data_IF_232264349696
#
_entry.id   IF_232264349696
#
_cell.length_a   1.000
_cell.length_b   1.000
_cell.length_c   1.000
_cell.angle_alpha   90.00
_cell.angle_beta   90.00
_cell.angle_gamma   90.00
#
_symmetry.space_group_name_H-M   'P 1'
#
loop_
_entity.id
_entity.type
_entity.pdbx_description
1 polymer ?
#
# COMPACT_ATOMS: atom_id res chain seq x y z
N UNK A 1 2.71 -21.87 -11.87
CA UNK A 1 2.14 -20.82 -11.07
C UNK A 1 3.04 -19.53 -11.33
N UNK A 2 2.54 -18.33 -10.77
CA UNK A 2 3.37 -16.92 -10.39
C UNK A 2 2.19 -16.71 -9.09
N UNK A 3 3.61 -16.38 -8.01
CA UNK A 3 3.60 -15.43 -7.17
C UNK A 3 3.80 -14.20 -7.46
N UNK A 4 2.67 -13.22 -6.99
CA UNK A 4 2.18 -11.66 -7.47
C UNK A 4 3.37 -11.18 -6.41
N UNK A 5 3.43 -9.87 -6.84
CA UNK A 5 4.05 -8.36 -6.21
C UNK A 5 3.95 -8.04 -5.26
N UNK A 6 2.64 -8.81 -4.44
CA UNK A 6 2.01 -8.71 -3.00
C UNK A 6 2.91 -10.23 -1.73
N UNK A 7 3.61 -10.76 -2.76
CA UNK A 7 4.49 -11.88 -1.95
C UNK A 7 3.26 -12.76 -1.31
N UNK A 8 3.20 -14.03 -0.88
CA UNK A 8 2.65 -14.87 -0.46
C UNK A 8 2.75 -15.35 1.17
N UNK A 9 2.32 -16.27 1.71
CA UNK A 9 2.74 -16.80 3.36
C UNK A 9 3.59 -18.25 2.66
N UNK A 10 4.29 -18.15 3.59
CA UNK A 10 5.52 -19.64 3.78
C UNK A 10 4.35 -20.85 3.74
N UNK A 11 3.42 -21.02 4.21
CA UNK A 11 2.50 -22.24 3.70
C UNK A 11 2.44 -22.13 2.59
N UNK A 12 2.15 -21.29 1.40
CA UNK A 12 1.93 -21.17 0.18
C UNK A 12 3.03 -21.74 -0.63
N UNK A 13 3.90 -20.91 -0.34
CA UNK A 13 5.55 -21.49 -0.96
C UNK A 13 5.58 -22.84 -0.95
N UNK A 14 5.82 -23.51 0.49
CA UNK A 14 6.15 -24.78 1.05
C UNK A 14 4.89 -25.91 -0.05
N UNK A 15 3.66 -25.17 0.04
CA UNK A 15 3.05 -26.42 -0.84
C UNK A 15 3.13 -26.43 -1.92
N UNK A 16 3.17 -25.11 -2.59
CA UNK A 16 3.85 -25.72 -4.26
C UNK A 16 5.23 -25.71 -4.18
N UNK A 17 5.87 -26.08 -3.57
CA UNK A 17 7.42 -27.19 -3.72
C UNK A 17 6.96 -28.58 -3.25
N UNK A 18 5.79 -28.71 -2.72
CA UNK A 18 5.02 -30.16 -1.89
C UNK A 18 5.04 -30.64 -3.16
N UNK A 19 4.56 -29.96 -3.83
CA UNK A 19 3.15 -30.57 -5.13
C UNK A 19 4.16 -30.46 -6.65
N UNK A 20 5.22 -30.60 -6.73
CA UNK A 20 6.32 -30.03 -7.65
C UNK A 20 5.73 -28.78 -8.81
N UNK A 21 4.80 -27.85 -8.14
CA UNK A 21 4.56 -26.60 -8.93
C UNK A 21 6.16 -25.77 -9.65
N UNK A 22 5.56 -25.80 -11.08
CA UNK A 22 6.43 -24.93 -11.51
C UNK A 22 6.13 -23.85 -11.00
N UNK A 23 6.66 -22.67 -10.61
CA UNK A 23 6.76 -21.58 -10.36
C UNK A 23 7.91 -20.09 -10.53
N UNK A 24 7.00 -19.27 -10.52
CA UNK A 24 7.45 -17.86 -10.51
C UNK A 24 7.37 -16.98 -9.38
N UNK A 25 8.30 -16.07 -8.78
CA UNK A 25 8.34 -15.71 -7.89
C UNK A 25 8.74 -14.64 -8.18
N UNK A 26 7.47 -13.45 -8.30
CA UNK A 26 7.34 -12.04 -8.63
C UNK A 26 7.40 -11.29 -7.61
N UNK A 27 7.44 -11.79 -6.50
CA UNK A 27 7.33 -11.09 -5.32
C UNK A 27 8.45 -9.83 -5.28
N UNK A 28 7.74 -8.35 -5.20
CA UNK A 28 8.37 -6.99 -5.16
C UNK A 28 9.44 -7.55 -3.60
N UNK A 29 10.81 -7.20 -4.32
CA UNK A 29 11.63 -6.54 -3.40
C UNK A 29 11.58 -6.16 -1.99
N UNK A 30 10.87 -4.90 -1.83
CA UNK A 30 10.31 -4.19 -0.92
C UNK A 30 9.64 -5.21 -0.19
N UNK A 31 8.67 -5.93 -0.61
CA UNK A 31 7.75 -7.40 0.50
C UNK A 31 8.53 -8.09 0.51
N UNK A 32 9.53 -8.66 -0.52
CA UNK A 32 10.30 -9.61 0.47
C UNK A 32 11.63 -9.18 1.69
N UNK A 33 11.83 -7.59 1.57
CA UNK A 33 12.23 -7.43 2.78
C UNK A 33 11.17 -7.16 3.81
N UNK A 34 10.24 -6.98 3.74
CA UNK A 34 9.58 -7.18 4.91
C UNK A 34 8.97 -8.39 5.52
N UNK A 35 9.23 -9.03 4.71
CA UNK A 35 8.74 -10.88 5.14
C UNK A 35 10.20 -11.39 5.42
N UNK A 36 11.59 -10.61 5.42
CA UNK A 36 12.55 -11.02 6.05
C UNK A 36 12.93 -10.36 7.47
N UNK A 37 12.06 -9.00 7.35
CA UNK A 37 12.05 -8.64 8.79
C UNK A 37 10.82 -9.05 9.87
N UNK A 38 10.14 -9.85 9.53
CA UNK A 38 8.77 -10.85 10.25
C UNK A 38 9.95 -11.85 11.14
N UNK A 39 10.95 -12.64 9.97
CA UNK A 39 11.12 -13.62 10.34
C UNK A 39 12.16 -13.06 11.17
N UNK A 40 13.38 -12.03 10.91
CA UNK A 40 14.28 -11.79 11.93
C UNK A 40 14.06 -11.43 13.04
N UNK A 41 12.85 -10.37 13.43
CA UNK A 41 12.22 -9.98 14.56
C UNK A 41 12.07 -11.24 15.26
N UNK A 42 11.44 -12.37 15.08
CA UNK A 42 10.52 -13.88 15.68
C UNK A 42 11.76 -14.35 15.75
N UNK A 43 13.04 -14.51 15.29
CA UNK A 43 14.45 -14.84 15.50
C UNK A 43 14.43 -14.08 16.96
N UNK A 44 14.27 -13.33 16.76
CA UNK A 44 14.95 -12.50 18.13
C UNK A 44 14.06 -12.59 19.60
N UNK A 45 12.86 -12.85 19.21
CA UNK A 45 12.01 -13.26 20.59
C UNK A 45 11.48 -11.96 20.62
N UNK A 46 11.04 -11.20 19.72
CA UNK A 46 10.40 -9.69 19.36
C UNK A 46 8.78 -10.24 19.33
N UNK A 47 7.78 -9.69 19.67
CA UNK A 47 6.53 -10.08 19.03
C UNK A 47 6.35 -8.64 18.09
N UNK A 48 5.62 -8.82 16.91
CA UNK A 48 5.47 -7.86 15.83
C UNK A 48 4.31 -7.24 15.82
N UNK A 49 4.41 -5.83 15.07
CA UNK A 49 2.69 -5.03 14.87
C UNK A 49 3.15 -4.94 13.59
N UNK A 50 2.29 -5.73 12.71
CA UNK A 50 1.80 -5.13 11.06
C UNK A 50 0.86 -3.90 10.88
N UNK A 51 1.35 -2.71 10.76
CA UNK A 51 0.88 -2.11 10.12
C UNK A 51 -0.06 -2.18 9.26
N UNK A 52 -1.07 -2.43 8.39
CA UNK A 52 -1.81 -3.04 7.20
C UNK A 52 -3.40 -2.79 7.05
N UNK A 53 -3.77 -3.06 6.03
CA UNK A 53 -5.70 -3.58 5.89
C UNK A 53 -5.42 -5.10 5.66
N UNK A 54 -6.46 -5.39 6.44
CA UNK A 54 -7.09 -6.44 6.91
C UNK A 54 -7.60 -6.89 5.27
N UNK A 55 -7.23 -8.58 5.40
CA UNK A 55 -7.49 -8.92 3.67
C UNK A 55 -6.58 -8.50 2.74
N UNK A 56 -5.61 -7.46 2.94
CA UNK A 56 -5.26 -7.23 1.40
C UNK A 56 -3.75 -8.09 1.22
N UNK A 57 -3.83 -8.60 0.43
CA UNK A 57 -2.92 -10.08 0.14
C UNK A 57 -1.32 -9.86 0.40
N UNK A 58 -0.97 -8.87 0.25
CA UNK A 58 0.43 -8.24 0.78
C UNK A 58 0.59 -8.93 2.56
N UNK A 59 -0.78 -8.08 3.42
CA UNK A 59 -0.71 -8.40 4.40
C UNK A 59 -0.79 -10.07 5.01
N UNK A 60 -1.83 -10.86 4.17
CA UNK A 60 -2.19 -12.24 4.48
C UNK A 60 -0.85 -12.53 3.88
N UNK A 61 -0.06 -12.33 3.32
CA UNK A 61 1.12 -12.90 2.55
C UNK A 61 2.19 -12.68 3.73
N UNK A 62 2.32 -11.50 4.48
CA UNK A 62 3.45 -11.01 5.16
C UNK A 62 3.19 -11.82 7.02
N UNK A 63 1.71 -11.71 7.69
CA UNK A 63 1.29 -12.61 8.29
C UNK A 63 2.07 -14.07 8.40
N UNK A 64 1.95 -14.34 7.37
CA UNK A 64 2.15 -16.08 7.00
C UNK A 64 3.48 -16.38 6.93
N UNK A 65 4.17 -15.39 6.79
CA UNK A 65 5.87 -15.40 7.25
C UNK A 65 6.35 -15.01 8.70
N UNK A 66 5.33 -15.23 9.20
CA UNK A 66 5.60 -14.89 10.83
C UNK A 66 6.41 -16.75 11.19
N UNK A 67 7.11 -17.56 11.29
CA UNK A 67 7.07 -18.38 11.98
C UNK A 67 6.13 -19.30 12.70
N UNK A 68 5.81 -19.98 13.00
CA UNK A 68 4.69 -21.03 13.57
C UNK A 68 5.11 -21.56 15.01
N UNK A 69 6.68 -21.90 14.65
CA UNK A 69 7.20 -22.59 15.97
C UNK A 69 7.80 -21.30 16.73
N UNK A 70 7.50 -20.28 16.79
CA UNK A 70 7.96 -18.98 17.19
C UNK A 70 7.30 -18.91 18.61
N UNK A 71 7.87 -18.55 19.99
CA UNK A 71 7.10 -18.13 21.09
C UNK A 71 6.93 -16.78 20.97
N UNK A 72 6.81 -16.68 19.65
CA UNK A 72 6.64 -14.90 19.39
C UNK A 72 5.15 -14.69 18.88
N UNK A 73 4.79 -13.43 18.50
CA UNK A 73 3.35 -13.24 18.20
C UNK A 73 3.34 -12.04 16.83
N UNK A 74 2.94 -12.17 15.83
CA UNK A 74 2.41 -10.84 15.06
C UNK A 74 0.80 -10.63 15.15
N UNK A 75 0.85 -9.05 15.30
CA UNK A 75 -0.30 -8.56 15.59
C UNK A 75 -0.74 -7.25 14.39
N UNK A 76 -1.96 -7.73 13.84
CA UNK A 76 -2.33 -6.60 12.74
C UNK A 76 -2.81 -4.99 13.18
N UNK A 77 -2.45 -3.97 12.53
CA UNK A 77 -3.14 -3.03 13.08
C UNK A 77 -3.44 -1.81 12.07
N UNK A 78 -4.46 -1.72 12.25
CA UNK A 78 -5.55 -0.73 10.89
C UNK A 78 -5.58 0.69 11.45
N UNK A 79 -5.92 0.85 12.66
CA UNK A 79 -5.98 2.02 13.00
C UNK A 79 -5.80 2.16 14.67
N UNK A 80 -5.39 3.70 15.21
CA UNK A 80 -5.30 3.98 16.14
C UNK A 80 -5.99 3.14 17.26
N UNK A 81 -7.64 2.82 16.77
CA UNK A 81 -8.35 2.00 18.14
C UNK A 81 -7.86 0.45 17.87
N UNK A 82 -7.17 0.29 17.63
CA UNK A 82 -6.86 -1.13 17.33
C UNK A 82 -5.12 -1.70 17.90
N UNK A 83 -4.87 0.00 18.14
CA UNK A 83 -3.64 0.05 18.95
C UNK A 83 -3.86 0.18 20.62
N UNK A 84 -5.06 1.28 20.34
CA UNK A 84 -5.34 1.00 22.13
C UNK A 84 -5.52 -0.40 22.62
N UNK A 85 -6.32 -1.43 21.62
CA UNK A 85 -6.77 -2.61 22.33
C UNK A 85 -5.56 -3.61 22.09
N UNK A 86 -4.49 -3.23 22.12
CA UNK A 86 -3.15 -4.30 22.04
C UNK A 86 -2.60 -4.66 23.55
N UNK A 87 -2.66 -5.74 23.81
CA UNK A 87 -1.99 -6.18 25.06
C UNK A 87 -1.08 -7.36 24.80
N UNK A 88 0.21 -6.58 24.85
CA UNK A 88 1.41 -7.20 24.13
C UNK A 88 2.34 -6.96 25.62
N UNK A 89 2.55 -8.68 25.93
CA UNK A 89 3.17 -9.17 27.44
C UNK A 89 5.16 -9.33 26.86
N UNK A 90 5.29 -9.42 25.53
CA UNK A 90 7.23 -9.09 25.56
C UNK A 90 7.73 -7.65 25.78
N UNK A 91 8.57 -8.28 26.11
CA UNK A 91 9.68 -7.14 26.46
C UNK A 91 10.40 -6.44 25.50
N UNK A 92 9.96 -6.92 23.87
CA UNK A 92 10.86 -6.18 23.03
C UNK A 92 9.86 -6.60 22.01
N UNK A 93 9.29 -5.00 21.50
CA UNK A 93 8.21 -5.25 20.13
C UNK A 93 8.78 -4.49 18.67
N UNK A 94 8.77 -5.21 17.78
CA UNK A 94 9.10 -4.54 16.97
C UNK A 94 7.69 -4.23 15.72
N UNK A 95 7.62 -3.16 15.09
CA UNK A 95 6.78 -2.78 13.96
C UNK A 95 7.38 -3.29 12.14
N UNK A 96 6.28 -3.64 11.40
CA UNK A 96 6.35 -3.67 9.90
C UNK A 96 5.27 -3.03 9.27
N UNK A 97 5.85 -2.60 7.86
CA UNK A 97 4.17 -1.42 7.45
C UNK A 97 4.41 -2.40 6.42
N UNK A 98 2.85 -2.52 5.58
CA UNK A 98 1.94 -2.90 4.14
C UNK A 98 3.35 -1.34 3.10
N UNK A 99 3.79 -1.91 2.27
CA UNK A 99 4.32 -1.17 1.24
C UNK A 99 3.73 -0.03 0.49
N UNK A 100 2.24 -0.07 0.34
CA UNK A 100 1.08 1.02 -0.41
C UNK A 100 0.56 1.81 0.29
N UNK A 101 0.42 1.59 1.87
CA UNK A 101 -0.02 2.86 3.00
C UNK A 101 -0.32 4.06 2.16
N UNK A 102 -0.84 5.09 2.67
CA UNK A 102 -0.40 6.53 2.92
C UNK A 102 0.32 6.64 3.60
N UNK A 103 1.60 7.45 3.21
CA UNK A 103 2.55 8.01 4.49
C UNK A 103 2.29 8.61 5.72
N UNK A 104 1.23 9.38 5.07
CA UNK A 104 0.90 10.69 6.88
C UNK A 104 0.32 9.44 7.43
N UNK A 105 -0.52 8.91 7.27
CA UNK A 105 -1.59 8.05 8.06
C UNK A 105 -0.78 6.93 8.80
N UNK A 106 0.11 6.46 7.92
CA UNK A 106 1.63 5.88 8.90
C UNK A 106 2.07 6.11 9.80
N UNK A 107 2.70 7.30 9.33
CA UNK A 107 3.67 8.12 10.45
C UNK A 107 2.44 7.91 11.97
N UNK A 108 1.46 8.65 11.67
CA UNK A 108 0.55 8.63 12.65
C UNK A 108 0.23 7.60 13.68
N UNK A 109 0.13 6.57 12.82
CA UNK A 109 -0.05 5.05 13.48
C UNK A 109 1.54 4.52 14.37
N UNK A 110 2.65 4.95 13.98
CA UNK A 110 4.00 5.00 13.95
C UNK A 110 4.18 5.82 15.32
N UNK A 111 3.63 7.08 15.55
CA UNK A 111 3.77 7.64 16.45
C UNK A 111 2.89 7.45 18.07
N UNK A 112 2.02 7.30 17.60
CA UNK A 112 0.95 5.91 18.59
C UNK A 112 1.28 4.71 18.95
N UNK A 113 2.30 4.11 18.29
CA UNK A 113 2.77 3.00 18.61
C UNK A 113 3.90 3.32 19.44
N UNK A 114 4.60 4.59 18.97
CA UNK A 114 5.94 4.99 19.93
C UNK A 114 5.65 5.74 21.67
N UNK A 115 4.76 6.01 21.16
CA UNK A 115 3.90 6.65 22.72
C UNK A 115 3.78 5.28 23.58
N UNK A 116 2.97 4.12 22.80
CA UNK A 116 2.03 2.65 23.58
C UNK A 116 3.48 2.54 24.47
N UNK A 117 4.61 2.38 23.19
CA UNK A 117 5.71 1.22 23.26
C UNK A 117 7.10 1.95 22.93
N UNK A 118 7.84 2.85 24.17
CA UNK A 118 8.80 3.65 24.11
C UNK A 118 10.16 2.72 23.41
N UNK A 119 9.87 2.01 23.88
CA UNK A 119 11.15 0.87 23.05
C UNK A 119 11.12 0.14 21.68
N UNK A 120 10.13 0.32 21.01
CA UNK A 120 9.27 0.04 19.87
C UNK A 120 10.55 -0.13 18.54
N UNK A 121 11.15 -0.73 17.96
CA UNK A 121 11.93 -1.18 16.74
C UNK A 121 11.15 -1.34 15.61
N UNK A 122 11.71 -0.25 14.71
CA UNK A 122 11.12 -0.23 13.66
C UNK A 122 12.35 -0.65 12.33
N UNK A 123 11.34 -0.71 10.88
CA UNK A 123 12.45 -0.64 9.97
C UNK A 123 13.61 0.01 9.68
N UNK A 124 14.52 -0.97 9.94
CA UNK A 124 16.06 0.27 9.27
C UNK A 124 16.23 1.49 8.13
N UNK A 125 14.53 0.86 7.63
CA UNK A 125 14.71 2.08 5.89
C UNK A 125 12.87 1.71 6.08
N UNK A 126 12.27 3.05 5.84
CA UNK A 126 11.10 2.54 5.27
C UNK A 126 10.71 1.78 4.96
N UNK A 127 9.56 1.16 4.92
CA UNK A 127 8.18 -0.03 4.24
C UNK A 127 7.73 0.34 2.76
N UNK A 128 7.64 1.90 2.88
CA UNK A 128 6.34 2.44 2.25
C UNK A 128 7.61 2.27 1.21
N UNK A 129 6.82 1.73 -0.28
CA UNK A 129 7.47 1.83 -1.37
C UNK A 129 7.87 3.28 -1.57
N UNK A 130 9.16 3.79 -2.51
CA UNK A 130 9.11 4.74 -2.86
C UNK A 130 8.34 5.59 -4.05
N UNK A 131 8.37 4.44 -4.41
CA UNK A 131 7.27 4.74 -5.76
C UNK A 131 6.00 5.28 -5.68
N UNK A 132 5.20 4.70 -4.20
CA UNK A 132 4.23 5.15 -3.55
C UNK A 132 4.28 6.31 -2.72
N UNK A 133 5.57 6.74 -2.47
CA UNK A 133 5.71 7.88 -1.59
C UNK A 133 5.56 8.68 -2.74
N UNK A 134 6.63 8.54 -4.09
CA UNK A 134 6.84 9.75 -4.86
C UNK A 134 5.40 9.99 -5.66
N UNK A 135 3.96 8.63 -5.68
CA UNK A 135 3.30 9.01 -6.23
C UNK A 135 1.93 10.07 -5.31
N UNK A 136 2.35 9.66 -3.95
CA UNK A 136 1.42 10.96 -3.10
C UNK A 136 1.94 12.23 -2.97
N UNK A 137 3.03 12.36 -3.09
CA UNK A 137 3.47 13.50 -3.19
C UNK A 137 3.53 14.47 -4.49
N UNK A 138 3.21 13.82 -5.77
CA UNK A 138 2.30 14.45 -7.15
C UNK A 138 1.27 14.57 -6.52
N UNK A 139 0.10 14.23 -6.24
CA UNK A 139 -0.81 14.08 -6.27
C UNK A 139 -1.35 14.95 -5.07
N UNK A 140 -0.48 15.33 -3.98
CA UNK A 140 -0.88 16.18 -3.33
C UNK A 140 -0.63 17.81 -4.20
N UNK A 141 0.49 17.58 -5.13
CA UNK A 141 0.92 18.96 -5.88
C UNK A 141 -0.12 19.39 -6.79
N UNK A 142 -0.43 17.83 -7.66
CA UNK A 142 -1.61 18.57 -8.22
C UNK A 142 -3.19 18.57 -7.76
N UNK A 143 -3.53 18.29 -6.37
CA UNK A 143 -4.30 18.98 -5.61
C UNK A 143 -4.59 20.41 -5.31
N UNK A 144 -3.22 20.91 -5.57
CA UNK A 144 -2.82 22.72 -5.28
C UNK A 144 -3.37 22.92 -7.05
N UNK A 145 -3.26 22.42 -7.50
CA UNK A 145 -2.73 23.09 -9.39
C UNK A 145 -3.98 23.01 -9.74
N UNK A 146 -5.19 21.57 -9.34
CA UNK A 146 -5.91 21.28 -10.52
C UNK A 146 -7.37 21.55 -9.66
N UNK A 147 -8.54 21.18 -10.09
CA UNK A 147 -9.84 21.26 -9.92
C UNK A 147 -10.40 19.88 -9.77
N UNK A 148 -10.23 19.26 -10.65
CA UNK A 148 -10.30 17.77 -10.21
C UNK A 148 -8.70 17.12 -10.90
N UNK A 149 -8.63 15.66 -10.22
CA UNK A 149 -7.22 14.79 -10.36
C UNK A 149 -8.34 13.50 -10.65
N UNK A 150 -7.51 12.84 -12.15
CA UNK A 150 -8.06 11.46 -12.50
C UNK A 150 -7.13 10.60 -12.18
N UNK A 151 -7.44 9.49 -11.15
CA UNK A 151 -6.30 8.34 -10.98
C UNK A 151 -6.66 7.29 -11.81
N UNK A 152 -5.37 6.87 -12.69
CA UNK A 152 -6.01 6.17 -13.75
C UNK A 152 -5.08 4.52 -12.67
N UNK A 153 -6.01 3.28 -13.00
CA UNK A 153 -5.82 2.43 -11.76
C UNK A 153 -7.13 1.45 -11.70
N UNK A 154 -6.62 0.33 -11.52
CA UNK A 154 -7.69 -0.58 -10.99
C UNK A 154 -8.44 -0.18 -9.60
N UNK A 155 -9.57 -0.50 -9.52
CA UNK A 155 -10.21 -0.35 -8.13
C UNK A 155 -9.95 -1.26 -6.82
N UNK A 156 -9.39 -2.15 -7.28
CA UNK A 156 -8.49 -3.08 -6.80
C UNK A 156 -7.24 -3.03 -6.13
N UNK A 157 -6.68 -1.61 -6.65
CA UNK A 157 -5.18 -1.25 -6.36
C UNK A 157 -5.33 -0.70 -5.38
N UNK A 158 -4.75 -0.74 -3.75
CA UNK A 158 -4.43 -0.39 -2.53
C UNK A 158 -3.68 0.93 -2.99
N UNK A 159 -2.47 0.91 -4.39
CA UNK A 159 -2.13 2.14 -4.30
C UNK A 159 -2.82 3.55 -4.99
N UNK A 160 -3.72 3.12 -6.09
CA UNK A 160 -4.20 3.80 -6.67
C UNK A 160 -5.91 4.30 -6.25
N UNK A 161 -6.44 3.59 -5.21
CA UNK A 161 -7.22 4.04 -3.90
C UNK A 161 -6.57 4.82 -2.97
N UNK A 162 -5.50 4.85 -2.76
CA UNK A 162 -4.93 5.55 -1.97
C UNK A 162 -4.24 7.11 -2.90
N UNK A 163 -4.39 7.40 -3.76
CA UNK A 163 -3.70 8.30 -4.06
C UNK A 163 -5.41 9.31 -4.55
N UNK A 164 -6.06 8.54 -4.88
CA UNK A 164 -8.09 9.32 -4.97
C UNK A 164 -8.21 9.41 -3.50
N UNK A 165 -8.36 8.91 -2.50
CA UNK A 165 -8.63 9.12 -1.33
C UNK A 165 -7.46 10.39 -0.80
N UNK A 166 -6.08 10.36 -0.88
CA UNK A 166 -5.56 11.30 -0.99
C UNK A 166 -6.02 12.94 -1.83
N UNK A 167 -5.97 12.78 -2.86
CA UNK A 167 -6.43 13.85 -4.09
C UNK A 167 -7.94 14.57 -2.59
N UNK A 168 -9.11 13.95 -2.36
CA UNK A 168 -10.02 14.13 -1.49
C UNK A 168 -10.05 14.85 -0.50
N UNK A 169 -8.88 14.15 0.65
CA UNK A 169 -8.43 14.79 1.49
C UNK A 169 -8.04 16.23 1.67
N UNK A 170 -7.03 16.44 0.25
CA UNK A 170 -6.47 17.22 -0.26
C UNK A 170 -7.88 18.69 -0.18
N UNK A 171 -9.09 18.61 -0.84
CA UNK A 171 -10.14 19.13 -0.66
C UNK A 171 -10.49 18.93 -2.33
N UNK A 172 -9.40 18.11 -3.16
CA UNK A 172 -9.98 17.99 -4.54
C UNK A 172 -10.59 16.91 -5.29
N UNK A 173 -11.52 17.18 -5.76
CA UNK A 173 -12.51 16.30 -6.33
C UNK A 173 -11.93 15.32 -7.12
N UNK A 174 -12.01 13.84 -7.07
CA UNK A 174 -10.82 12.64 -7.65
C UNK A 174 -11.64 11.83 -8.21
N UNK A 175 -11.82 11.13 -9.46
CA UNK A 175 -12.18 10.07 -9.69
C UNK A 175 -10.90 9.14 -9.91
N UNK A 176 -11.63 7.40 -9.99
CA UNK A 176 -10.42 6.32 -10.22
C UNK A 176 -10.88 5.89 -11.54
N UNK A 177 -10.21 5.84 -12.26
CA UNK A 177 -10.77 5.28 -13.95
C UNK A 177 -10.03 4.28 -14.11
N UNK A 178 -10.62 3.10 -14.86
CA UNK A 178 -9.51 1.71 -15.36
C UNK A 178 -9.09 2.31 -16.57
N UNK A 179 -9.59 3.13 -17.30
CA UNK A 179 -9.42 3.05 -18.95
C UNK A 179 -10.30 4.41 -19.42
N UNK A 180 -9.86 5.15 -20.42
CA UNK A 180 -11.01 6.26 -21.35
C UNK A 180 -12.20 6.06 -21.09
N UNK A 181 -13.07 5.47 -20.72
CA UNK A 181 -14.28 4.97 -21.50
C UNK A 181 -15.15 5.17 -20.07
N UNK A 182 -14.37 5.31 -18.87
CA UNK A 182 -14.59 5.67 -17.53
C UNK A 182 -14.79 7.27 -17.09
N UNK A 183 -14.37 7.87 -18.30
CA UNK A 183 -14.24 9.02 -17.75
C UNK A 183 -15.52 10.17 -18.11
N UNK A 184 -16.18 10.39 -17.34
CA UNK A 184 -17.66 11.02 -17.48
C UNK A 184 -16.87 12.61 -17.78
N UNK A 185 -17.08 12.67 -19.18
CA UNK A 185 -17.50 14.25 -19.58
C UNK A 185 -17.75 15.27 -19.03
N UNK A 186 -19.45 14.75 -18.70
CA UNK A 186 -20.28 15.90 -17.98
C UNK A 186 -19.56 16.02 -16.30
N UNK A 187 -19.09 15.46 -15.89
CA UNK A 187 -18.57 15.60 -14.17
C UNK A 187 -16.95 16.56 -14.56
N UNK A 188 -16.81 16.33 -15.39
CA UNK A 188 -15.84 17.17 -15.77
C UNK A 188 -16.09 18.84 -16.95
N UNK A 189 -16.67 19.17 -17.44
CA UNK A 189 -17.14 20.34 -18.06
C UNK A 189 -17.27 21.74 -17.40
N UNK A 190 -17.76 21.47 -16.15
CA UNK A 190 -16.84 22.94 -15.60
C UNK A 190 -15.29 23.26 -15.00
N UNK A 191 -14.80 22.31 -15.21
CA UNK A 191 -13.35 22.20 -14.97
C UNK A 191 -12.49 23.11 -15.57
N UNK A 192 -11.69 24.04 -15.43
CA UNK A 192 -10.46 24.55 -15.86
C UNK A 192 -9.24 23.81 -16.00
N UNK A 193 -9.08 23.36 -14.98
CA UNK A 193 -7.89 21.95 -15.05
C UNK A 193 -8.04 20.77 -14.13
N UNK A 194 -7.72 19.96 -15.23
CA UNK A 194 -7.68 18.35 -14.91
C UNK A 194 -6.13 17.76 -14.63
N UNK A 195 -5.72 17.50 -13.63
CA UNK A 195 -4.30 16.71 -13.50
C UNK A 195 -4.81 15.19 -13.34
N UNK A 196 -3.85 14.58 -14.19
CA UNK A 196 -3.93 13.12 -14.46
C UNK A 196 -2.41 12.45 -13.49
N UNK A 197 -3.06 11.41 -13.19
CA UNK A 197 -2.31 10.64 -12.32
C UNK A 197 -2.19 9.20 -12.41
N UNK A 198 -1.28 8.48 -12.21
CA UNK A 198 -1.53 6.77 -12.46
C UNK A 198 -0.90 6.12 -11.00
N UNK A 199 -1.76 5.06 -10.87
CA UNK A 199 -0.92 4.17 -9.65
C UNK A 199 -0.07 3.13 -10.27
N UNK A 200 0.82 2.73 -9.35
CA UNK A 200 2.20 2.01 -9.39
C UNK A 200 1.80 0.29 -10.56
N UNK A 201 0.85 0.38 -10.43
CA UNK A 201 0.52 -0.87 -11.49
C UNK A 201 -0.34 -0.41 -12.89
N UNK A 202 -0.71 0.78 -12.27
CA UNK A 202 -1.29 1.02 -14.09
C UNK A 202 -0.34 0.63 -15.55
N UNK A 203 -0.57 0.36 -16.56
CA UNK A 203 -0.61 0.09 -17.55
C UNK A 203 -0.03 1.40 -17.94
N UNK A 204 1.18 1.80 -18.38
CA UNK A 204 1.88 3.15 -19.25
C UNK A 204 1.15 3.35 -20.53
N UNK A 205 0.58 2.48 -21.63
CA UNK A 205 -0.24 2.97 -22.50
C UNK A 205 -1.16 3.61 -22.11
N UNK A 206 -1.93 3.06 -20.66
CA UNK A 206 -3.22 3.77 -20.56
C UNK A 206 -3.34 5.50 -20.16
N UNK A 207 -1.94 5.85 -19.63
CA UNK A 207 -2.07 7.32 -19.30
C UNK A 207 -1.81 8.54 -20.45
N UNK A 208 -0.98 8.11 -21.59
CA UNK A 208 -1.31 8.91 -22.85
C UNK A 208 -2.65 8.87 -23.46
N UNK A 209 -3.34 7.48 -23.55
CA UNK A 209 -4.71 7.50 -24.15
C UNK A 209 -5.44 8.13 -23.18
N UNK A 210 -5.95 7.92 -22.11
CA UNK A 210 -6.70 8.93 -21.29
C UNK A 210 -6.28 10.59 -21.73
N UNK A 211 -4.95 10.72 -21.32
CA UNK A 211 -4.51 12.35 -21.43
C UNK A 211 -4.98 12.62 -23.25
N UNK A 212 -4.91 12.20 -24.04
CA UNK A 212 -5.69 12.52 -25.32
C UNK A 212 -6.92 12.36 -25.67
N UNK A 213 -7.36 11.63 -24.97
CA UNK A 213 -8.70 11.62 -25.33
C UNK A 213 -9.66 12.84 -24.53
N UNK A 214 -8.71 13.47 -23.21
CA UNK A 214 -9.44 14.57 -22.48
C UNK A 214 -9.36 15.64 -23.65
N UNK A 215 -7.94 15.76 -24.33
CA UNK A 215 -7.52 16.72 -25.12
C UNK A 215 -8.57 17.27 -26.03
N UNK A 216 -9.10 15.69 -27.13
CA UNK A 216 -9.71 15.78 -28.04
C UNK A 216 -11.19 16.70 -27.88
N UNK A 217 -11.42 16.57 -26.54
CA UNK A 217 -12.86 17.50 -26.03
C UNK A 217 -12.47 18.39 -24.95
N UNK A 218 -11.37 18.93 -25.44
CA UNK A 218 -11.25 20.66 -24.60
C UNK A 218 -11.76 21.50 -26.08
N UNK A 219 -12.94 21.76 -25.46
CA UNK A 219 -13.89 23.20 -26.24
C UNK A 219 -12.97 24.64 -25.86
N UNK A 220 -11.92 25.22 -27.14
CA UNK A 220 -11.46 26.31 -27.07
C UNK A 220 -12.50 27.14 -27.08
#
# INVERSE_FOLDING_TARGET
AIFSAHGVSQKVEDEAKNRNFMYFDATCPLVTKVHLEVQKHAQKGRDIILIGHKGHPEVIGTLGRHPSNSNTKIYLVENNDDIKKLEISSPEVAYVTQTTLSVDETRELINSLKEKFPGIIGPSADDICYATQNRQDAVKQLSLECQIVLVIGSQTSSNSNRLKELAEKCGTKSFLIDDKTDIDLNSLKDATSVGITAGASAPEEIVPVSYTHLRAHETY
#
